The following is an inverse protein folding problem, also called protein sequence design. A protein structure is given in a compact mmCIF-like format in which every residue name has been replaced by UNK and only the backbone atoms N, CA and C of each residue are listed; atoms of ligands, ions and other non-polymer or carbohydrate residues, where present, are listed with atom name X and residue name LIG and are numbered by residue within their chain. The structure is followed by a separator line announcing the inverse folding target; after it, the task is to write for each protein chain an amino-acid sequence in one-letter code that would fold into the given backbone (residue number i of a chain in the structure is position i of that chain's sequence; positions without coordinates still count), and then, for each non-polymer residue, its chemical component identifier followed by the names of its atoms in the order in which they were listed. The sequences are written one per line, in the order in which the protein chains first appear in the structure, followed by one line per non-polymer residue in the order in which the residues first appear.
data_IF_406910444701
#
_entry.id   IF_406910444701
#
_cell.length_a   1.000
_cell.length_b   1.000
_cell.length_c   1.000
_cell.angle_alpha   90.00
_cell.angle_beta   90.00
_cell.angle_gamma   90.00
#
_symmetry.space_group_name_H-M   'P 1'
#
loop_
_entity.id
_entity.type
_entity.pdbx_description
1 polymer ?
#
# COMPACT_ATOMS: atom_id res chain seq x y z
N UNK A 1 -12.56 7.72 -1.34
CA UNK A 1 -11.39 7.13 -1.98
C UNK A 1 -11.05 7.47 -3.10
N UNK A 2 -9.84 8.23 -3.12
CA UNK A 2 -9.60 8.96 -4.64
C UNK A 2 -9.08 7.94 -5.48
N UNK A 3 -9.59 8.68 -6.89
CA UNK A 3 -9.10 7.68 -7.68
C UNK A 3 -7.52 7.51 -7.96
N UNK A 4 -7.04 6.15 -8.63
CA UNK A 4 -5.36 6.64 -8.68
C UNK A 4 -4.99 7.85 -9.37
N UNK A 5 -6.01 8.08 -10.18
CA UNK A 5 -5.79 9.39 -11.21
C UNK A 5 -5.38 10.33 -10.52
N UNK A 6 -6.41 10.97 -9.81
CA UNK A 6 -6.23 11.86 -8.70
C UNK A 6 -4.48 11.56 -7.75
N UNK A 7 -4.69 10.25 -7.28
CA UNK A 7 -3.77 10.17 -6.20
C UNK A 7 -2.63 11.01 -7.30
N UNK A 8 -2.22 10.43 -8.48
CA UNK A 8 -0.99 10.87 -9.22
C UNK A 8 -0.76 12.33 -9.13
N UNK A 9 -2.08 12.92 -9.33
CA UNK A 9 -2.13 14.65 -10.29
C UNK A 9 -1.42 15.02 -9.04
N UNK A 10 -1.13 14.59 -7.75
CA UNK A 10 -0.96 15.40 -6.65
C UNK A 10 0.05 16.52 -6.96
N UNK A 11 0.37 17.56 -6.46
CA UNK A 11 1.67 18.65 -6.92
C UNK A 11 2.44 18.68 -6.75
N UNK A 12 2.64 17.43 -5.21
CA UNK A 12 4.19 16.88 -4.83
C UNK A 12 4.36 16.01 -5.19
N UNK A 13 3.62 14.89 -6.11
CA UNK A 13 3.31 13.78 -6.34
C UNK A 13 5.05 13.54 -7.29
N UNK A 14 5.36 14.60 -8.36
CA UNK A 14 6.64 14.33 -9.42
C UNK A 14 7.62 14.32 -8.27
N UNK A 15 8.20 15.41 -7.29
CA UNK A 15 9.03 15.11 -6.24
C UNK A 15 8.94 14.25 -5.33
N UNK A 16 8.07 13.43 -5.27
CA UNK A 16 8.32 12.14 -4.08
C UNK A 16 8.41 11.14 -5.47
N UNK A 17 8.16 10.97 -6.27
CA UNK A 17 8.63 10.05 -7.21
C UNK A 17 9.80 10.45 -7.96
N UNK A 18 10.58 11.24 -7.77
CA UNK A 18 11.92 11.65 -7.99
C UNK A 18 13.27 11.33 -6.85
N UNK A 19 12.29 11.66 -5.61
CA UNK A 19 13.24 11.06 -4.65
C UNK A 19 13.25 9.36 -4.75
N UNK A 20 12.07 8.71 -4.63
CA UNK A 20 11.94 7.56 -4.78
C UNK A 20 13.49 6.24 -6.06
N UNK A 21 13.19 7.33 -7.35
CA UNK A 21 13.92 7.46 -8.35
C UNK A 21 15.35 7.24 -8.00
N UNK A 22 15.57 8.45 -6.97
CA UNK A 22 17.12 9.02 -7.02
C UNK A 22 17.55 7.68 -5.70
N UNK A 23 16.97 7.22 -5.13
CA UNK A 23 17.29 6.52 -3.78
C UNK A 23 16.70 4.73 -4.01
N UNK A 24 16.61 4.16 -5.66
CA UNK A 24 16.12 2.93 -6.57
C UNK A 24 17.01 1.90 -5.62
N UNK A 25 18.44 2.08 -5.91
CA UNK A 25 19.59 0.86 -5.36
C UNK A 25 19.39 0.80 -3.98
N UNK A 26 19.25 1.71 -2.66
CA UNK A 26 18.45 1.26 -1.85
C UNK A 26 17.47 0.78 -1.31
N UNK A 27 16.27 1.80 -1.90
CA UNK A 27 14.87 1.21 -1.72
C UNK A 27 14.30 -0.11 -2.69
N UNK A 28 15.06 -0.15 -3.70
CA UNK A 28 14.64 -1.51 -4.27
C UNK A 28 14.91 -2.79 -3.31
N UNK A 29 16.39 -3.01 -2.56
CA UNK A 29 16.19 -4.12 -1.75
C UNK A 29 14.99 -4.36 -0.38
N UNK A 30 14.58 -3.51 -0.15
CA UNK A 30 13.79 -2.91 1.15
C UNK A 30 12.46 -3.14 0.40
N UNK A 31 12.01 -2.31 -0.56
CA UNK A 31 10.27 -2.44 -1.27
C UNK A 31 10.21 -3.60 -1.74
N UNK A 32 11.19 -4.61 -2.81
CA UNK A 32 11.00 -5.93 -3.00
C UNK A 32 12.28 -6.58 -3.40
N UNK A 33 12.61 -7.05 -2.18
CA UNK A 33 13.87 -7.91 -1.68
C UNK A 33 13.98 -9.28 -2.70
N UNK A 34 13.09 -9.35 -3.22
CA UNK A 34 13.37 -10.74 -4.71
C UNK A 34 13.58 -10.32 -6.09
N UNK A 35 13.11 -8.39 -6.11
CA UNK A 35 14.01 -8.51 -7.45
C UNK A 35 15.01 -7.02 -7.35
N UNK A 36 15.32 -6.71 -6.31
CA UNK A 36 16.13 -5.89 -6.20
C UNK A 36 15.72 -4.28 -6.59
N UNK A 37 14.28 -4.33 -7.44
CA UNK A 37 13.72 -2.83 -7.89
C UNK A 37 12.99 -2.25 -6.89
N UNK A 38 12.53 -0.79 -7.40
CA UNK A 38 11.49 -0.35 -6.29
C UNK A 38 10.31 -0.17 -7.20
N UNK A 39 9.50 -1.03 -8.30
CA UNK A 39 8.67 -1.77 -8.36
C UNK A 39 7.44 0.13 -8.91
N UNK A 40 8.25 0.84 -9.12
CA UNK A 40 7.53 1.75 -10.41
C UNK A 40 7.74 1.64 -11.34
N UNK A 41 6.76 1.57 -12.42
CA UNK A 41 6.49 0.90 -13.94
C UNK A 41 5.40 2.12 -14.48
N UNK A 42 5.24 1.45 -15.84
CA UNK A 42 4.66 2.53 -16.58
C UNK A 42 3.81 1.18 -17.73
N UNK A 43 2.59 1.68 -17.82
CA UNK A 43 1.58 0.72 -19.04
C UNK A 43 2.41 1.20 -20.39
N UNK A 44 2.39 0.72 -21.31
CA UNK A 44 2.30 0.21 -22.59
C UNK A 44 1.40 1.09 -23.22
N UNK A 45 1.73 2.15 -24.20
CA UNK A 45 0.41 3.27 -25.02
C UNK A 45 0.46 2.64 -26.28
N UNK A 46 1.27 1.43 -26.67
CA UNK A 46 1.02 0.98 -28.27
C UNK A 46 -0.55 0.60 -27.90
N UNK A 47 -1.68 1.05 -28.49
CA UNK A 47 -2.88 0.48 -28.75
C UNK A 47 -3.57 0.26 -27.57
N UNK A 48 -4.15 -1.02 -27.57
CA UNK A 48 -4.43 -1.31 -26.41
C UNK A 48 -3.87 -2.29 -25.34
N UNK A 49 -2.23 -2.18 -25.51
CA UNK A 49 -1.95 -3.52 -24.92
C UNK A 49 -1.96 -3.37 -23.28
N UNK A 50 -1.74 -2.37 -22.75
CA UNK A 50 -1.72 -2.15 -21.42
C UNK A 50 -0.76 -2.83 -20.56
N UNK A 51 -0.13 -4.03 -21.28
CA UNK A 51 1.03 -4.91 -20.47
C UNK A 51 2.12 -3.96 -20.11
N UNK A 52 2.75 -4.68 -19.08
CA UNK A 52 3.38 -3.70 -18.09
C UNK A 52 4.64 -4.61 -17.74
N UNK A 53 5.85 -4.21 -17.14
CA UNK A 53 6.96 -5.07 -16.31
C UNK A 53 6.37 -5.00 -14.75
N UNK A 54 5.60 -5.79 -13.84
CA UNK A 54 4.96 -5.35 -12.88
C UNK A 54 5.99 -5.89 -11.84
N UNK A 55 7.17 -6.21 -12.01
CA UNK A 55 8.41 -6.26 -10.94
C UNK A 55 9.00 -4.97 -11.49
N UNK A 56 8.99 -4.51 -12.54
CA UNK A 56 9.83 -3.41 -12.45
C UNK A 56 11.43 -3.89 -13.03
N UNK A 57 11.75 -5.13 -13.09
CA UNK A 57 12.78 -5.69 -13.62
C UNK A 57 13.55 -5.05 -14.25
N UNK A 58 13.09 -4.53 -15.12
CA UNK A 58 14.13 -3.68 -16.31
C UNK A 58 13.78 -2.11 -16.50
N UNK A 59 13.12 -2.01 -15.42
CA UNK A 59 13.19 -0.33 -15.26
C UNK A 59 14.19 0.56 -15.04
N UNK A 60 14.25 1.32 -15.75
CA UNK A 60 15.38 2.38 -15.13
C UNK A 60 15.05 4.07 -15.39
N UNK A 61 15.77 4.89 -14.63
CA UNK A 61 15.36 5.79 -14.23
C UNK A 61 16.57 6.81 -14.57
N UNK A 62 16.17 7.94 -15.32
CA UNK A 62 17.26 8.88 -15.76
C UNK A 62 16.57 10.30 -15.24
N UNK A 63 17.99 11.11 -14.62
CA UNK A 63 17.66 12.32 -14.49
C UNK A 63 17.32 13.73 -15.95
N UNK A 64 16.30 14.22 -16.05
CA UNK A 64 16.67 15.57 -17.21
C UNK A 64 17.30 16.73 -16.67
N UNK A 65 18.01 16.84 -17.36
CA UNK A 65 19.07 18.37 -17.38
C UNK A 65 17.47 19.34 -17.11
N UNK A 66 17.63 20.85 -17.36
CA UNK A 66 16.86 22.08 -17.48
C UNK A 66 16.58 22.17 -19.22
N UNK A 67 17.61 21.85 -19.82
CA UNK A 67 17.29 21.89 -21.01
C UNK A 67 16.73 20.62 -22.12
N UNK A 68 16.65 19.80 -21.02
CA UNK A 68 16.11 18.39 -21.27
C UNK A 68 17.22 17.61 -22.00
N UNK A 69 17.82 17.11 -21.46
CA UNK A 69 18.97 16.87 -22.09
C UNK A 69 19.17 15.92 -21.05
N UNK A 70 19.96 14.68 -21.05
CA UNK A 70 19.89 13.23 -20.43
C UNK A 70 20.90 13.35 -19.00
N UNK A 71 21.28 13.40 -18.18
CA UNK A 71 22.31 13.33 -16.76
C UNK A 71 23.11 12.25 -17.33
N UNK A 72 24.16 12.05 -17.81
CA UNK A 72 24.88 10.84 -18.17
C UNK A 72 25.83 10.19 -16.63
N UNK A 73 24.17 9.22 -16.16
CA UNK A 73 25.29 8.86 -15.11
C UNK A 73 26.51 8.26 -14.72
N UNK A 74 27.22 8.46 -13.79
CA UNK A 74 28.10 7.53 -13.12
C UNK A 74 28.24 8.06 -11.66
N UNK A 75 28.26 9.02 -11.24
CA UNK A 75 28.38 9.69 -9.75
C UNK A 75 27.91 10.74 -9.33
N UNK A 76 26.52 10.52 -9.77
CA UNK A 76 25.60 11.44 -9.05
C UNK A 76 24.40 11.38 -7.89
N UNK A 77 25.48 10.65 -7.12
CA UNK A 77 24.53 10.88 -5.69
C UNK A 77 24.69 11.90 -4.85
N UNK A 78 23.66 12.83 -5.40
CA UNK A 78 24.08 14.49 -4.65
C UNK A 78 22.82 15.38 -5.28
N UNK A 79 21.67 15.95 -4.26
CA UNK A 79 20.26 16.53 -4.77
C UNK A 79 21.64 17.78 -4.71
N UNK A 80 21.73 18.24 -6.24
CA UNK A 80 22.37 19.30 -6.58
C UNK A 80 21.38 20.27 -6.99
N UNK A 81 21.22 21.52 -6.52
CA UNK A 81 20.35 22.81 -6.47
C UNK A 81 20.47 23.45 -8.47
N UNK A 82 19.72 23.70 -8.70
CA UNK A 82 19.56 24.04 -10.08
C UNK A 82 18.57 22.64 -11.32
N UNK A 83 18.14 21.11 -10.47
CA UNK A 83 17.54 20.35 -11.45
C UNK A 83 16.17 20.85 -11.35
N UNK A 84 15.80 20.53 -12.53
CA UNK A 84 14.27 20.65 -12.82
C UNK A 84 13.63 19.15 -12.15
N UNK A 85 12.45 19.20 -11.35
CA UNK A 85 11.53 18.00 -11.35
C UNK A 85 10.96 16.90 -12.20
N UNK A 86 11.88 17.20 -13.55
CA UNK A 86 11.49 16.58 -14.50
C UNK A 86 12.64 14.89 -14.20
N UNK A 87 11.81 13.91 -14.90
CA UNK A 87 12.98 12.91 -15.00
C UNK A 87 12.48 11.25 -15.84
N UNK A 88 12.66 10.98 -16.63
CA UNK A 88 12.21 9.26 -17.35
C UNK A 88 12.42 8.01 -15.91
N UNK A 89 11.31 7.44 -16.47
CA UNK A 89 10.93 5.99 -16.40
C UNK A 89 11.07 5.47 -17.56
N UNK A 90 11.59 4.62 -17.92
CA UNK A 90 11.68 3.87 -19.14
C UNK A 90 11.63 2.27 -18.51
N UNK A 91 10.54 2.38 -19.07
CA UNK A 91 9.91 0.84 -18.62
C UNK A 91 9.68 -0.41 -19.93
N UNK A 92 10.02 -1.99 -20.14
CA UNK A 92 10.32 -2.17 -21.13
C UNK A 92 8.75 -3.40 -21.48
N UNK A 93 8.16 -2.98 -22.65
CA UNK A 93 6.97 -3.81 -22.75
C UNK A 93 7.18 -5.02 -23.45
N UNK A 94 7.26 -6.05 -22.93
CA UNK A 94 7.36 -7.45 -24.03
C UNK A 94 6.75 -7.64 -25.46
N UNK A 95 5.65 -6.68 -25.72
CA UNK A 95 5.72 -6.50 -27.29
C UNK A 95 6.00 -5.70 -27.97
N UNK A 96 6.17 -4.58 -27.65
CA UNK A 96 6.75 -3.13 -27.98
C UNK A 96 7.88 -2.43 -27.67
N UNK A 97 8.61 -2.93 -26.68
CA UNK A 97 10.17 -3.26 -26.18
C UNK A 97 9.99 -1.63 -25.39
N UNK A 98 11.20 -0.65 -25.75
CA UNK A 98 11.11 0.33 -24.74
C UNK A 98 10.19 1.32 -24.78
N UNK A 99 9.52 1.73 -23.30
CA UNK A 99 8.63 2.93 -23.68
C UNK A 99 8.88 4.10 -22.31
N UNK A 100 9.42 4.78 -22.70
CA UNK A 100 9.88 6.58 -21.86
C UNK A 100 8.31 7.24 -21.66
N UNK A 101 8.61 7.58 -20.27
CA UNK A 101 7.63 8.13 -19.48
C UNK A 101 8.21 9.25 -18.99
N UNK A 102 7.83 10.71 -19.33
CA UNK A 102 8.31 11.58 -18.41
C UNK A 102 7.79 12.27 -16.93
N UNK A 103 8.09 12.02 -16.43
CA UNK A 103 7.13 12.60 -14.87
C UNK A 103 7.57 13.71 -15.01
N UNK A 104 6.30 14.68 -14.19
CA UNK A 104 7.20 15.97 -13.59
C UNK A 104 6.67 17.25 -14.91
N UNK A 105 6.66 16.64 -15.84
CA UNK A 105 6.45 17.72 -16.83
C UNK A 105 5.17 18.13 -17.08
N UNK A 106 5.37 19.62 -16.26
CA UNK A 106 3.83 20.36 -16.22
C UNK A 106 2.62 20.47 -17.27
N UNK A 107 3.33 20.17 -18.00
CA UNK A 107 2.60 20.65 -20.05
C UNK A 107 1.92 19.44 -20.19
N UNK A 108 2.66 17.80 -19.87
CA UNK A 108 2.25 16.75 -20.31
C UNK A 108 1.71 15.76 -18.77
N UNK A 109 0.71 16.11 -18.65
CA UNK A 109 0.27 15.20 -17.40
C UNK A 109 -0.25 13.40 -17.85
N UNK A 110 0.19 13.07 -19.07
CA UNK A 110 -0.19 11.53 -19.11
C UNK A 110 0.67 10.76 -18.21
N UNK A 111 1.66 11.14 -17.99
CA UNK A 111 2.22 10.00 -17.26
C UNK A 111 1.26 9.36 -15.77
N UNK A 112 0.60 10.42 -15.18
CA UNK A 112 -0.49 10.25 -14.24
C UNK A 112 -1.40 8.99 -14.89
N UNK A 113 -2.01 8.84 -16.04
CA UNK A 113 -2.27 7.22 -16.26
C UNK A 113 -1.65 6.46 -16.37
N UNK A 114 -0.82 6.66 -16.97
CA UNK A 114 0.21 5.22 -17.69
C UNK A 114 1.10 4.87 -16.04
N UNK A 115 1.70 5.62 -14.91
CA UNK A 115 2.28 5.22 -13.84
C UNK A 115 1.79 4.08 -12.53
N UNK A 116 2.51 3.05 -12.68
CA UNK A 116 2.15 1.99 -11.86
C UNK A 116 2.54 1.78 -11.14
N UNK A 117 2.70 1.86 -9.48
CA UNK A 117 3.51 1.54 -8.43
C UNK A 117 2.96 -0.21 -8.00
N UNK A 118 4.29 -0.60 -7.55
CA UNK A 118 3.86 -1.68 -6.58
C UNK A 118 3.00 -1.73 -5.90
N UNK A 119 2.47 -2.59 -4.98
CA UNK A 119 1.71 -2.62 -3.54
C UNK A 119 2.45 -1.51 -2.34
N UNK A 120 3.98 -2.09 -2.20
CA UNK A 120 4.89 -1.61 -0.95
C UNK A 120 4.77 -0.07 -1.67
N UNK A 121 5.27 0.27 -2.99
CA UNK A 121 6.18 1.57 -3.46
C UNK A 121 4.44 2.90 -3.64
N UNK A 122 3.35 1.96 -3.36
CA UNK A 122 1.95 3.19 -3.67
C UNK A 122 1.85 2.95 -1.66
N UNK A 123 1.92 2.40 -0.93
CA UNK A 123 1.72 2.36 0.39
C UNK A 123 3.11 3.87 0.83
N UNK A 124 4.18 3.67 0.67
CA UNK A 124 4.89 4.32 0.60
C UNK A 124 4.95 5.81 0.47
N UNK A 125 4.58 6.23 -1.17
CA UNK A 125 4.35 7.50 -1.80
C UNK A 125 2.72 7.91 -1.19
N UNK A 126 2.04 7.24 -0.90
CA UNK A 126 0.82 7.76 -0.19
C UNK A 126 1.00 8.39 1.32
N UNK A 127 1.89 7.64 2.24
CA UNK A 127 2.39 8.16 3.37
C UNK A 127 2.93 9.33 3.36
N UNK A 128 4.08 9.48 2.59
CA UNK A 128 4.94 10.49 2.38
C UNK A 128 3.89 11.85 2.26
N UNK A 129 2.74 11.51 0.72
CA UNK A 129 2.38 12.35 0.52
C UNK A 129 1.04 12.90 1.58
N UNK A 130 0.50 12.17 2.45
CA UNK A 130 -0.25 12.31 3.74
C UNK A 130 0.52 13.23 4.48
N UNK A 131 1.86 12.71 4.49
CA UNK A 131 2.82 13.90 5.71
C UNK A 131 2.95 14.92 5.14
N UNK A 132 2.72 15.62 3.82
CA UNK A 132 2.90 17.10 3.50
C UNK A 132 1.60 17.20 3.63
N UNK A 133 0.36 16.84 3.93
CA UNK A 133 -0.56 17.10 4.23
C UNK A 133 -0.47 18.02 6.12
N UNK A 134 -0.56 19.29 5.76
CA UNK A 134 -0.38 19.80 7.50
C UNK A 134 -1.86 20.32 7.85
N UNK A 135 -2.65 20.46 7.15
CA UNK A 135 -4.11 20.77 7.77
C UNK A 135 -5.03 19.02 8.47
N UNK A 136 -4.59 18.24 8.12
CA UNK A 136 -5.01 16.91 8.39
C UNK A 136 -4.33 16.32 9.19
N UNK A 137 -5.04 15.18 10.00
CA UNK A 137 -4.00 14.02 10.61
C UNK A 137 -4.66 13.10 10.27
N UNK A 138 -3.94 12.06 9.63
CA UNK A 138 -3.86 10.75 8.38
C UNK A 138 -3.14 10.13 9.37
N UNK A 139 -4.61 8.75 9.08
CA UNK A 139 -3.94 7.51 10.06
C UNK A 139 -4.36 6.30 9.15
N UNK A 140 -2.76 5.93 8.97
CA UNK A 140 -3.19 4.46 7.65
C UNK A 140 -3.63 3.42 8.60
N UNK A 141 -4.57 2.71 7.67
CA UNK A 141 -5.31 1.10 8.78
C UNK A 141 -5.10 0.22 7.25
N UNK A 142 -4.36 -0.88 8.40
CA UNK A 142 -3.61 -1.95 7.46
C UNK A 142 -4.08 -3.38 8.43
N UNK A 143 -4.21 -4.80 7.44
CA UNK A 143 -4.16 -5.50 7.81
C UNK A 143 -2.98 -6.10 8.92
N UNK A 144 -3.22 -6.70 9.89
CA UNK A 144 -2.07 -6.94 10.61
C UNK A 144 -1.42 -7.93 10.08
N UNK A 145 -1.20 -8.75 9.06
CA UNK A 145 -0.44 -9.05 8.31
C UNK A 145 0.71 -8.90 7.68
N UNK A 146 0.72 -7.26 7.69
CA UNK A 146 1.49 -6.61 7.55
C UNK A 146 2.19 -5.83 8.60
N UNK A 147 1.96 -6.06 9.91
CA UNK A 147 2.74 -5.23 11.08
C UNK A 147 4.20 -6.23 11.57
N UNK A 148 4.96 -6.23 11.97
CA UNK A 148 6.60 -6.11 12.50
C UNK A 148 7.40 -5.70 11.43
N UNK A 149 8.05 -6.45 11.10
CA UNK A 149 9.21 -6.44 10.58
C UNK A 149 9.14 -6.11 8.91
N UNK A 150 7.90 -6.49 8.55
CA UNK A 150 7.60 -6.28 6.76
C UNK A 150 7.46 -4.63 6.67
N UNK A 151 6.30 -3.88 7.31
CA UNK A 151 5.71 -3.04 7.47
C UNK A 151 7.28 -2.12 7.89
N UNK A 152 7.98 -2.47 8.82
CA UNK A 152 9.07 -1.74 9.10
C UNK A 152 10.16 -1.75 8.05
N UNK A 153 10.33 -2.84 7.44
CA UNK A 153 11.07 -2.98 6.59
C UNK A 153 10.55 -1.81 4.63
N UNK A 154 9.54 -2.02 4.81
CA UNK A 154 9.01 -1.42 3.81
C UNK A 154 8.12 0.14 3.55
N UNK A 155 7.96 0.31 4.78
CA UNK A 155 7.18 1.61 5.10
C UNK A 155 7.78 2.35 5.75
N UNK A 156 8.07 2.20 7.24
CA UNK A 156 8.64 2.66 8.48
C UNK A 156 9.80 3.48 8.36
N UNK A 157 10.97 2.65 7.51
CA UNK A 157 12.59 2.85 7.19
C UNK A 157 12.46 3.85 6.72
N UNK A 158 12.02 3.65 5.10
CA UNK A 158 12.06 4.63 4.13
C UNK A 158 11.55 5.44 4.35
N UNK A 159 10.20 6.03 5.39
CA UNK A 159 9.87 7.00 5.20
C UNK A 159 10.36 7.84 6.44
N UNK A 160 10.94 7.27 7.74
CA UNK A 160 11.97 8.23 8.46
C UNK A 160 12.78 8.29 7.67
N UNK A 161 13.67 7.65 6.77
CA UNK A 161 14.78 8.60 6.14
C UNK A 161 14.72 9.43 5.29
N UNK A 162 13.14 9.63 4.68
CA UNK A 162 12.65 10.13 3.84
C UNK A 162 12.69 11.65 4.82
N UNK A 163 11.60 11.76 5.74
CA UNK A 163 11.36 12.38 6.32
C UNK A 163 12.12 13.26 7.35
N UNK A 164 13.57 12.62 7.49
CA UNK A 164 14.97 12.92 8.09
C UNK A 164 15.79 13.70 6.79
N UNK A 165 16.03 13.26 5.82
CA UNK A 165 16.66 14.14 4.64
C UNK A 165 16.02 15.12 3.64
N UNK A 166 14.60 14.99 3.56
CA UNK A 166 14.01 16.21 3.22
C UNK A 166 14.43 17.72 3.38
N UNK A 167 15.05 18.58 2.39
CA UNK A 167 15.55 19.38 2.28
C UNK A 167 14.63 20.40 1.80
N UNK A 168 14.49 21.64 2.17
CA UNK A 168 13.55 23.23 1.78
C UNK A 168 12.43 22.92 2.66
N UNK A 169 11.69 24.49 2.32
CA UNK A 169 10.26 24.72 3.09
C UNK A 169 9.25 23.99 3.09
N UNK A 170 8.84 22.89 2.48
CA UNK A 170 8.21 22.40 2.56
C UNK A 170 8.47 21.15 3.26
N UNK A 171 9.56 20.63 3.35
CA UNK A 171 9.86 19.44 3.78
C UNK A 171 10.67 19.78 5.73
N UNK A 172 11.04 21.12 5.82
CA UNK A 172 11.26 21.67 6.66
C UNK A 172 10.26 21.02 8.28
N UNK A 173 8.77 21.31 7.48
CA UNK A 173 7.92 20.80 8.21
C UNK A 173 7.30 19.71 8.24
N UNK A 174 7.69 18.64 7.10
CA UNK A 174 7.73 17.02 7.53
C UNK A 174 8.72 16.48 8.11
N UNK A 175 9.41 17.00 8.93
CA UNK A 175 10.05 16.37 9.61
C UNK A 175 10.14 15.96 10.75
N UNK A 176 10.41 14.56 11.07
CA UNK A 176 10.00 14.11 11.99
C UNK A 176 8.36 13.51 12.12
N UNK A 177 7.60 14.04 11.01
CA UNK A 177 6.66 13.67 11.36
C UNK A 177 5.99 12.30 10.92
N UNK A 178 5.65 11.16 11.37
CA UNK A 178 5.55 9.88 11.19
C UNK A 178 3.49 9.75 11.06
N UNK A 179 3.22 8.74 9.89
CA UNK A 179 1.51 8.58 10.37
C UNK A 179 1.30 7.59 11.39
N UNK A 180 0.41 7.61 12.08
CA UNK A 180 -0.60 7.06 12.95
C UNK A 180 -1.46 5.62 11.90
N UNK A 181 -0.52 4.56 12.12
CA UNK A 181 -0.68 2.91 11.98
C UNK A 181 -1.50 1.98 13.08
N UNK A 182 -2.63 2.03 12.27
CA UNK A 182 -3.86 0.85 12.99
C UNK A 182 -3.56 -0.60 12.19
N UNK A 183 -3.30 -1.60 13.19
CA UNK A 183 -3.46 -3.07 12.51
C UNK A 183 -4.70 -3.49 12.75
N UNK A 184 -5.83 -3.67 11.65
CA UNK A 184 -6.85 -4.48 12.03
C UNK A 184 -6.80 -5.94 11.98
N UNK A 185 -7.34 -6.35 13.13
CA UNK A 185 -6.93 -7.84 12.87
C UNK A 185 -7.39 -8.46 11.26
N UNK A 186 -6.59 -10.07 11.53
CA UNK A 186 -7.12 -10.77 9.99
C UNK A 186 -8.37 -11.86 9.99
N UNK A 187 -9.26 -11.49 9.20
CA UNK A 187 -10.07 -12.76 8.93
C UNK A 187 -9.98 -13.43 8.07
N UNK A 188 -9.91 -14.55 8.46
CA UNK A 188 -9.09 -15.96 7.31
C UNK A 188 -10.73 -16.60 7.51
N UNK A 189 -10.40 -17.39 6.03
CA UNK A 189 -11.45 -18.54 5.90
C UNK A 189 -10.69 -20.03 6.32
N UNK A 190 -10.73 -20.77 6.70
CA UNK A 190 -10.47 -22.65 6.80
C UNK A 190 -8.71 -22.63 5.81
N UNK A 191 -9.29 -21.76 4.95
CA UNK A 191 -7.67 -22.19 3.72
C UNK A 191 -6.82 -21.11 4.42
N UNK A 192 -6.86 -20.33 5.32
CA UNK A 192 -6.22 -19.37 5.56
C UNK A 192 -6.05 -17.52 4.56
N UNK A 193 -7.31 -18.06 3.86
CA UNK A 193 -7.54 -16.94 2.88
C UNK A 193 -7.84 -16.00 3.47
N UNK A 194 -7.49 -14.80 3.19
CA UNK A 194 -8.23 -13.33 3.42
C UNK A 194 -9.12 -13.49 3.41
N UNK A 195 -10.14 -12.77 4.31
CA UNK A 195 -11.51 -12.30 3.74
C UNK A 195 -11.19 -11.10 3.10
N UNK A 196 -11.52 -11.10 1.84
CA UNK A 196 -11.41 -9.01 1.29
C UNK A 196 -13.02 -9.47 0.23
N UNK A 197 -13.71 -8.01 0.91
CA UNK A 197 -15.17 -8.04 -0.05
C UNK A 197 -14.90 -8.46 -1.38
N UNK A 198 -13.81 -7.72 -2.49
CA UNK A 198 -13.48 -8.11 -3.69
C UNK A 198 -13.43 -9.37 -4.51
N UNK A 199 -12.78 -10.69 -3.59
CA UNK A 199 -12.56 -11.86 -4.02
C UNK A 199 -14.35 -12.71 -3.66
N UNK A 200 -14.76 -12.41 -2.63
CA UNK A 200 -15.86 -13.18 -2.31
C UNK A 200 -16.96 -13.58 -3.49
N UNK A 201 -17.10 -12.92 -4.51
CA UNK A 201 -17.54 -13.08 -5.66
C UNK A 201 -17.33 -14.27 -6.62
N UNK A 202 -16.17 -14.74 -6.55
CA UNK A 202 -15.07 -15.55 -7.58
C UNK A 202 -14.61 -16.73 -7.08
N UNK A 203 -14.94 -17.29 -6.30
CA UNK A 203 -14.51 -18.75 -5.20
C UNK A 203 -15.32 -19.40 -5.13
N UNK A 204 -15.78 -20.99 -5.74
CA UNK A 204 -17.16 -21.75 -5.37
C UNK A 204 -16.86 -22.03 -4.30
N UNK A 205 -15.60 -22.23 -3.74
CA UNK A 205 -15.05 -22.98 -2.45
C UNK A 205 -15.42 -21.98 -1.34
N UNK A 206 -15.62 -20.60 -1.23
CA UNK A 206 -15.79 -19.51 -0.30
C UNK A 206 -17.11 -20.13 0.42
N UNK A 207 -16.70 -20.99 1.72
CA UNK A 207 -17.10 -20.82 3.00
C UNK A 207 -18.31 -19.73 3.81
N UNK A 208 -17.89 -18.51 2.89
CA UNK A 208 -18.26 -17.37 3.40
C UNK A 208 -19.18 -16.52 2.11
N UNK A 209 -20.30 -16.83 1.54
CA UNK A 209 -20.73 -16.87 0.64
C UNK A 209 -21.43 -15.74 1.10
N UNK A 210 -22.32 -15.55 2.72
CA UNK A 210 -22.49 -14.00 3.38
C UNK A 210 -21.94 -13.24 3.13
N UNK A 211 -20.40 -12.99 2.82
CA UNK A 211 -19.70 -12.19 2.58
C UNK A 211 -19.34 -11.49 1.29
N UNK A 212 -20.63 -12.07 0.34
CA UNK A 212 -20.38 -11.65 -0.78
C UNK A 212 -21.40 -10.33 -1.30
N UNK A 213 -21.58 -10.00 -0.80
CA UNK A 213 -22.12 -8.77 -0.86
C UNK A 213 -22.92 -8.20 0.64
N UNK A 214 -23.70 -6.95 0.74
CA UNK A 214 -23.63 -6.10 1.88
C UNK A 214 -25.31 -6.52 1.83
N UNK A 215 -26.29 -6.89 0.42
CA UNK A 215 -27.35 -7.29 0.45
C UNK A 215 -27.97 -8.89 0.75
N UNK A 216 -26.98 -9.31 0.73
CA UNK A 216 -26.79 -10.92 1.15
C UNK A 216 -26.36 -11.25 2.46
N UNK A 217 -25.69 -10.43 3.32
CA UNK A 217 -25.79 -10.34 4.94
C UNK A 217 -27.04 -9.60 5.53
N UNK A 218 -27.39 -8.54 5.04
CA UNK A 218 -28.53 -8.09 5.74
C UNK A 218 -29.38 -9.65 5.17
N UNK A 219 -30.00 -9.85 4.56
CA UNK A 219 -31.24 -10.90 4.13
C UNK A 219 -31.00 -12.38 4.51
N UNK A 220 -29.44 -12.73 5.37
CA UNK A 220 -29.05 -13.86 6.10
C UNK A 220 -29.06 -13.48 7.62
N UNK A 221 -28.74 -12.39 7.88
CA UNK A 221 -28.63 -11.93 9.48
C UNK A 221 -29.39 -10.73 10.09
N UNK A 222 -30.34 -9.99 8.99
CA UNK A 222 -31.13 -9.03 9.69
C UNK A 222 -30.11 -7.71 9.66
N UNK A 223 -31.36 -6.44 9.89
CA UNK A 223 -30.44 -5.28 9.43
C UNK A 223 -30.02 -4.94 10.72
N UNK A 224 -29.91 -5.47 12.04
CA UNK A 224 -28.99 -5.33 12.96
C UNK A 224 -27.75 -6.16 12.92
N UNK A 225 -27.11 -6.68 11.86
CA UNK A 225 -25.84 -7.36 11.82
C UNK A 225 -25.05 -6.60 11.92
N UNK A 226 -25.25 -5.03 11.73
CA UNK A 226 -23.64 -3.99 11.35
C UNK A 226 -23.76 -3.35 12.87
N UNK A 227 -24.85 -3.75 14.09
CA UNK A 227 -24.93 -3.40 15.13
C UNK A 227 -23.45 -4.52 15.68
N UNK A 228 -24.21 -5.73 15.79
CA UNK A 228 -23.17 -6.49 16.17
C UNK A 228 -21.62 -6.94 15.94
N UNK A 229 -21.48 -6.44 14.58
CA UNK A 229 -20.36 -6.54 14.18
C UNK A 229 -19.19 -5.41 14.84
N UNK A 230 -20.21 -3.71 15.04
CA UNK A 230 -19.51 -2.87 15.46
C UNK A 230 -19.42 -2.72 16.93
N UNK A 231 -20.40 -3.93 17.69
CA UNK A 231 -19.95 -3.83 18.98
C UNK A 231 -18.96 -4.77 19.50
N UNK A 232 -18.65 -6.00 18.52
CA UNK A 232 -17.52 -6.59 18.41
C UNK A 232 -16.20 -6.07 17.87
N UNK A 233 -16.31 -5.23 17.36
CA UNK A 233 -14.98 -4.22 16.89
C UNK A 233 -14.87 -2.89 18.10
N UNK A 234 -15.56 -2.47 18.56
CA UNK A 234 -15.67 -1.89 20.01
C UNK A 234 -15.07 -2.77 21.16
N UNK A 235 -15.48 -4.03 20.46
CA UNK A 235 -14.87 -5.29 22.45
C UNK A 235 -13.27 -5.12 21.93
N UNK A 236 -12.98 -5.61 20.34
CA UNK A 236 -11.62 -5.57 19.93
C UNK A 236 -10.55 -4.33 20.56
N UNK A 237 -11.10 -3.05 20.14
CA UNK A 237 -10.84 -2.11 20.79
C UNK A 237 -10.39 -1.81 22.16
N UNK A 238 -11.40 -2.28 23.31
CA UNK A 238 -11.02 -1.97 24.06
C UNK A 238 -10.48 -3.08 25.27
N UNK A 239 -10.03 -4.22 24.04
CA UNK A 239 -9.10 -5.11 24.93
C UNK A 239 -8.12 -5.86 23.55
N UNK A 240 -7.17 -4.88 23.89
CA UNK A 240 -5.99 -4.77 22.98
C UNK A 240 -5.29 -5.72 22.49
N UNK A 241 -5.32 -7.17 22.95
CA UNK A 241 -4.75 -8.73 22.85
C UNK A 241 -5.57 -8.68 21.67
N UNK A 242 -6.93 -8.94 21.64
CA UNK A 242 -7.91 -8.69 20.47
C UNK A 242 -7.51 -8.12 18.88
N UNK A 243 -6.63 -7.25 19.13
CA UNK A 243 -6.48 -6.13 17.90
C UNK A 243 -5.00 -7.26 17.11
N UNK A 244 -4.21 -8.18 17.76
CA UNK A 244 -3.08 -8.83 17.36
C UNK A 244 -3.34 -10.01 16.93
N UNK A 245 -4.72 -10.14 16.91
CA UNK A 245 -5.26 -12.07 16.68
C UNK A 245 -5.39 -11.72 15.41
N UNK A 246 -5.85 -13.11 14.56
CA UNK A 246 -6.53 -13.93 13.68
C UNK A 246 -7.42 -14.59 13.71
N UNK A 247 -8.78 -13.79 13.31
CA UNK A 247 -10.03 -14.74 13.40
C UNK A 247 -10.21 -15.05 12.39
N UNK A 248 -11.60 -16.49 12.31
CA UNK A 248 -12.00 -17.08 11.17
C UNK A 248 -12.93 -16.27 10.48
N UNK A 249 -14.26 -16.74 9.55
CA UNK A 249 -14.84 -16.31 8.74
C UNK A 249 -15.94 -17.01 9.98
N UNK A 250 -15.84 -17.82 10.51
CA UNK A 250 -16.82 -18.77 11.04
C UNK A 250 -16.88 -17.79 12.26
N UNK A 251 -16.14 -17.15 12.93
CA UNK A 251 -16.50 -16.69 14.01
C UNK A 251 -16.86 -15.59 13.74
N UNK A 252 -16.95 -14.55 12.73
CA UNK A 252 -17.68 -13.57 12.17
C UNK A 252 -19.04 -13.90 12.27
N UNK A 253 -19.35 -15.72 11.62
CA UNK A 253 -20.72 -15.31 11.09
C UNK A 253 -21.52 -16.14 12.59
N UNK A 254 -20.87 -16.20 13.59
CA UNK A 254 -21.37 -16.48 14.95
C UNK A 254 -21.64 -15.50 15.42
N UNK A 255 -20.96 -14.29 15.70
CA UNK A 255 -21.19 -13.06 15.74
C UNK A 255 -22.13 -12.39 15.18
N UNK A 256 -22.48 -12.47 13.66
CA UNK A 256 -23.78 -12.29 12.74
C UNK A 256 -24.65 -12.64 13.38
N UNK A 257 -24.98 -13.98 13.41
CA UNK A 257 -26.11 -14.57 14.38
C UNK A 257 -26.43 -14.24 15.07
N UNK A 258 -25.89 -13.72 16.28
CA UNK A 258 -25.78 -13.26 17.55
C UNK A 258 -25.77 -13.97 18.72
N UNK A 259 -24.70 -15.37 18.14
CA UNK A 259 -24.30 -16.08 19.11
C UNK A 259 -22.93 -15.80 19.78
N UNK A 260 -23.03 -16.27 21.32
CA UNK A 260 -22.11 -16.15 21.81
C UNK A 260 -20.93 -16.84 21.35
N UNK A 261 -19.76 -16.58 21.11
CA UNK A 261 -18.78 -16.90 21.06
C UNK A 261 -17.83 -17.27 22.05
N UNK A 262 -18.41 -18.48 22.77
CA UNK A 262 -17.78 -18.74 24.18
C UNK A 262 -16.13 -19.15 23.63
N UNK A 263 -15.41 -18.03 23.87
CA UNK A 263 -13.89 -17.98 23.95
C UNK A 263 -13.64 -19.27 24.87
N UNK A 264 -13.96 -20.20 24.34
CA UNK A 264 -12.96 -21.82 25.21
C UNK A 264 -11.23 -21.45 25.03
N UNK A 265 -11.03 -20.78 26.49
CA UNK A 265 -9.98 -21.72 26.23
C UNK A 265 -10.31 -23.03 26.75
N UNK A 266 -9.53 -24.20 25.80
CA UNK A 266 -9.30 -25.37 26.25
C UNK A 266 -8.36 -25.07 27.38
N UNK A 267 -8.84 -24.93 28.49
CA UNK A 267 -8.28 -25.45 29.67
C UNK A 267 -7.95 -26.46 29.63
N UNK A 268 -7.23 -26.68 28.97
CA UNK A 268 -6.58 -28.39 29.34
C UNK A 268 -6.71 -28.83 31.31
N UNK A 269 -7.74 -29.74 31.33
CA UNK A 269 -7.97 -30.30 32.84
C UNK A 269 -6.91 -30.48 33.32
N UNK A 270 -5.38 -30.32 33.42
CA UNK A 270 -4.41 -30.74 34.35
C UNK A 270 -5.19 -31.79 35.48
N UNK A 271 -5.86 -32.84 34.88
CA UNK A 271 -6.76 -34.02 35.79
C UNK A 271 -5.21 -34.17 37.00
N UNK A 272 -5.50 -33.50 38.17
CA UNK A 272 -4.90 -34.46 39.12
C UNK A 272 -5.39 -36.00 39.26
N UNK A 273 -4.48 -36.60 38.96
CA UNK A 273 -4.72 -38.18 39.02
C UNK A 273 -4.23 -38.28 40.68
N UNK A 274 -4.84 -38.77 41.57
CA UNK A 274 -5.15 -39.62 42.61
C UNK A 274 -4.13 -40.30 42.56
#
# INVERSE_FOLDING_TARGET
MKSRLEFFRHPHMPMLIRYLASRRTALGSQLSPQHGTLGLSATCQVGRCQKLDTPGAYTQYRELLSDGSVLSSSAATGLTAGRTNAFEIITNCPDHGPQVLQVGDPDNMAWTERLVASGPVRTLLQSMLNLTDFGSRHVLITGADRAGLYHETTLLRPLAEWSATAMGSLMDKVRGRMPHILYAPLVTDWSGARLCFWATAASPWSTSHWASSYRVMVDMFGEGMLGRLFDEVLRWVGDSKMMFRSYSTLYLQHILEGRDWLVGYLVAESGQRQ
#
